data_IF_435760744243
#
_entry.id   IF_435760744243
#
_cell.length_a   1.000
_cell.length_b   1.000
_cell.length_c   1.000
_cell.angle_alpha   90.00
_cell.angle_beta   90.00
_cell.angle_gamma   90.00
#
_symmetry.space_group_name_H-M   'P 1'
#
loop_
_entity.id
_entity.type
_entity.pdbx_description
1 polymer ?
#
# COMPACT_ATOMS: atom_id res chain seq x y z
N UNK A 1 17.33 -13.21 2.31
CA UNK A 1 16.94 -12.46 1.10
C UNK A 1 16.10 -13.70 0.51
N UNK A 2 15.23 -13.27 0.28
CA UNK A 2 13.86 -14.28 -0.63
C UNK A 2 14.50 -14.50 -1.89
N UNK A 3 14.77 -15.52 -2.56
CA UNK A 3 14.84 -16.21 -3.56
C UNK A 3 14.15 -15.81 -4.78
N UNK A 4 14.74 -15.70 -6.28
CA UNK A 4 13.60 -15.92 -7.09
C UNK A 4 12.38 -16.96 -6.81
N UNK A 5 13.50 -18.61 -6.69
CA UNK A 5 12.64 -19.60 -6.66
C UNK A 5 11.47 -18.99 -5.52
N UNK A 6 11.57 -18.76 -4.81
CA UNK A 6 10.78 -18.45 -3.60
C UNK A 6 9.36 -17.47 -4.46
N UNK A 7 9.84 -16.75 -4.79
CA UNK A 7 9.01 -15.54 -4.99
C UNK A 7 8.31 -15.64 -6.39
N UNK A 8 8.71 -17.25 -7.28
CA UNK A 8 7.49 -17.89 -7.91
C UNK A 8 6.85 -18.66 -6.98
N UNK A 9 7.22 -19.67 -6.16
CA UNK A 9 6.25 -20.24 -5.05
C UNK A 9 5.29 -18.85 -4.53
N UNK A 10 5.33 -18.16 -4.06
CA UNK A 10 4.94 -17.15 -3.41
C UNK A 10 3.32 -16.64 -4.76
N UNK A 11 4.34 -16.56 -5.49
CA UNK A 11 3.36 -16.23 -7.13
C UNK A 11 2.04 -16.93 -7.03
N UNK A 12 2.57 -18.34 -7.15
CA UNK A 12 1.55 -19.31 -7.16
C UNK A 12 0.82 -19.71 -6.47
N UNK A 13 1.16 -19.68 -5.26
CA UNK A 13 0.66 -19.73 -4.30
C UNK A 13 -0.90 -18.63 -3.67
N UNK A 14 -0.79 -17.49 -4.09
CA UNK A 14 -1.35 -16.54 -3.82
C UNK A 14 -2.17 -16.44 -5.13
N UNK A 15 -1.93 -17.05 -6.54
CA UNK A 15 -2.76 -17.22 -7.88
C UNK A 15 -4.26 -18.04 -7.38
N UNK A 16 -3.60 -19.22 -7.05
CA UNK A 16 -4.45 -20.48 -6.46
C UNK A 16 -5.17 -19.82 -5.04
N UNK A 17 -4.94 -18.95 -3.91
CA UNK A 17 -5.59 -18.40 -3.18
C UNK A 17 -7.01 -18.02 -3.58
N UNK A 18 -6.37 -16.96 -4.11
CA UNK A 18 -7.20 -15.52 -4.94
C UNK A 18 -8.15 -16.48 -6.03
N UNK A 19 -7.98 -16.95 -6.74
CA UNK A 19 -8.87 -18.11 -7.87
C UNK A 19 -9.98 -18.68 -6.84
N UNK A 20 -9.31 -19.31 -6.17
CA UNK A 20 -10.49 -19.89 -4.92
C UNK A 20 -11.58 -19.45 -4.52
N UNK A 21 -11.22 -18.08 -3.81
CA UNK A 21 -12.51 -17.24 -2.86
C UNK A 21 -12.60 -16.11 -3.83
N UNK A 22 -12.03 -15.92 -5.03
CA UNK A 22 -12.28 -14.59 -5.77
C UNK A 22 -12.12 -13.78 -5.25
N UNK A 23 -10.87 -13.49 -4.72
CA UNK A 23 -10.37 -12.16 -4.07
C UNK A 23 -9.36 -11.66 -4.67
N UNK A 24 -8.72 -10.57 -3.63
CA UNK A 24 -7.39 -10.20 -4.34
C UNK A 24 -6.60 -9.66 -2.69
N UNK A 25 -5.46 -10.90 -3.13
CA UNK A 25 -4.34 -10.52 -1.84
C UNK A 25 -3.35 -9.12 -2.10
N UNK A 26 -3.16 -8.58 -0.50
CA UNK A 26 -2.25 -7.39 -0.91
C UNK A 26 -1.02 -8.01 -0.56
N UNK A 27 -0.13 -8.44 -1.05
CA UNK A 27 1.22 -8.69 -1.07
C UNK A 27 1.68 -7.61 -1.70
N UNK A 28 2.84 -6.51 -0.96
CA UNK A 28 3.59 -5.48 -1.22
C UNK A 28 4.83 -6.22 -2.16
N UNK A 29 4.31 -6.70 -3.03
CA UNK A 29 5.84 -7.09 -3.54
C UNK A 29 7.11 -6.33 -3.98
N UNK A 30 7.06 -5.01 -4.27
CA UNK A 30 8.00 -4.43 -3.88
C UNK A 30 9.24 -4.79 -3.07
N UNK A 31 8.29 -4.48 -1.83
CA UNK A 31 8.83 -4.92 -0.68
C UNK A 31 9.37 -6.13 0.16
N UNK A 32 8.97 -6.90 -1.11
CA UNK A 32 8.99 -8.86 -1.28
C UNK A 32 10.49 -8.86 -1.99
N UNK A 33 10.61 -8.33 -3.11
CA UNK A 33 12.18 -8.17 -4.11
C UNK A 33 13.04 -7.56 -3.35
N UNK A 34 12.82 -6.60 -2.66
CA UNK A 34 13.93 -5.89 -1.92
C UNK A 34 14.27 -5.50 -0.66
N UNK A 35 13.99 -7.00 0.05
CA UNK A 35 14.26 -7.66 1.71
C UNK A 35 15.69 -7.19 1.53
N UNK A 36 15.89 -6.76 3.10
CA UNK A 36 16.91 -6.44 3.54
C UNK A 36 17.74 -7.52 4.58
N UNK A 37 18.60 -8.48 4.65
CA UNK A 37 19.11 -9.67 5.51
C UNK A 37 18.74 -9.28 6.50
N UNK A 38 18.37 -7.62 7.41
CA UNK A 38 18.50 -7.44 8.59
C UNK A 38 17.65 -8.23 9.42
N UNK A 39 16.48 -8.35 8.94
CA UNK A 39 15.30 -9.23 9.78
C UNK A 39 14.70 -10.14 9.72
N UNK A 40 13.90 -10.73 10.22
CA UNK A 40 13.50 -11.88 9.28
C UNK A 40 11.81 -11.56 9.14
N UNK A 41 11.56 -11.36 7.90
CA UNK A 41 10.17 -11.07 7.55
C UNK A 41 9.70 -11.78 6.66
N UNK A 42 9.86 -12.88 6.55
CA UNK A 42 9.41 -13.76 5.71
C UNK A 42 9.34 -15.56 6.08
N UNK A 43 7.94 -15.85 5.86
CA UNK A 43 7.70 -17.07 7.13
C UNK A 43 7.40 -18.40 6.13
N UNK A 44 7.37 -19.19 6.01
CA UNK A 44 7.32 -20.10 4.80
C UNK A 44 6.65 -21.17 5.42
N UNK A 45 5.56 -22.15 5.40
CA UNK A 45 5.89 -23.72 5.27
C UNK A 45 5.32 -24.17 4.22
N UNK A 46 6.06 -25.44 4.10
CA UNK A 46 6.15 -26.56 3.64
C UNK A 46 5.63 -27.78 3.48
N UNK A 47 4.72 -28.42 2.37
CA UNK A 47 4.42 -29.29 2.63
C UNK A 47 5.61 -30.58 1.36
N UNK A 48 5.81 -31.25 1.90
CA UNK A 48 7.10 -31.62 1.20
C UNK A 48 7.83 -30.57 0.37
N UNK A 49 7.96 -30.66 -0.90
CA UNK A 49 8.62 -29.28 -1.86
C UNK A 49 7.51 -28.50 -2.25
N UNK A 50 6.18 -28.38 -1.54
CA UNK A 50 5.32 -27.30 -1.92
C UNK A 50 5.38 -26.31 -1.18
N UNK A 51 5.20 -25.27 -1.62
CA UNK A 51 4.75 -24.11 -0.50
C UNK A 51 3.02 -23.85 -0.29
N UNK A 52 2.66 -23.77 0.42
CA UNK A 52 1.65 -24.30 1.37
C UNK A 52 0.99 -22.79 1.99
N UNK A 53 1.94 -22.42 2.92
CA UNK A 53 1.84 -21.23 3.58
C UNK A 53 2.99 -20.35 3.57
N UNK A 54 2.00 -19.20 3.48
CA UNK A 54 2.96 -17.90 3.84
C UNK A 54 2.70 -16.83 4.59
N UNK A 55 3.69 -15.96 5.19
CA UNK A 55 2.93 -15.30 6.01
C UNK A 55 4.50 -14.06 5.67
N UNK A 56 3.87 -12.74 5.82
CA UNK A 56 4.98 -11.62 5.50
C UNK A 56 4.94 -10.39 6.64
N UNK A 57 5.56 -9.94 6.79
CA UNK A 57 5.53 -8.55 7.54
C UNK A 57 6.47 -7.15 6.88
N UNK A 58 5.29 -5.85 6.94
CA UNK A 58 5.89 -5.07 5.89
C UNK A 58 5.85 -3.81 7.26
N UNK A 59 7.17 -3.24 7.19
CA UNK A 59 7.54 -2.06 8.16
C UNK A 59 7.37 -0.72 7.51
N UNK A 60 6.55 0.17 7.85
CA UNK A 60 5.87 1.64 7.65
C UNK A 60 6.20 2.56 8.78
N UNK A 61 7.62 2.61 9.05
CA UNK A 61 7.75 3.47 10.60
C UNK A 61 7.75 2.23 11.58
N UNK A 62 6.65 2.99 13.19
CA UNK A 62 6.30 2.24 14.02
C UNK A 62 5.74 1.18 13.39
N UNK A 63 5.06 0.85 12.32
CA UNK A 63 3.49 0.35 12.38
C UNK A 63 4.66 -0.71 11.60
N UNK A 64 3.76 -2.20 11.82
CA UNK A 64 4.20 -3.32 10.72
C UNK A 64 2.70 -4.05 10.14
N UNK A 65 2.42 -4.40 9.09
CA UNK A 65 1.58 -5.26 8.42
C UNK A 65 2.07 -6.01 8.56
N UNK A 66 0.93 -7.31 8.78
CA UNK A 66 1.15 -8.80 8.44
C UNK A 66 -0.03 -8.87 7.56
N UNK A 67 0.60 -9.54 6.29
CA UNK A 67 -0.15 -10.36 5.21
C UNK A 67 -0.25 -12.08 4.90
N UNK A 68 -0.54 -12.42 4.74
CA UNK A 68 -0.72 -13.65 4.13
C UNK A 68 -1.33 -14.44 3.95
N UNK A 69 -1.24 -16.12 3.38
CA UNK A 69 -1.96 -16.84 2.95
C UNK A 69 -1.99 -18.32 3.22
N UNK A 70 -2.53 -19.26 3.39
CA UNK A 70 -2.76 -20.48 2.99
C UNK A 70 -3.51 -21.37 2.07
N UNK A 71 -2.85 -22.37 1.14
CA UNK A 71 -3.04 -22.99 0.09
C UNK A 71 -4.64 -23.95 0.75
N UNK A 72 -5.89 -23.96 -0.24
CA UNK A 72 -6.94 -23.79 0.61
C UNK A 72 -7.12 -25.36 0.78
N UNK A 73 -6.48 -26.40 -0.18
CA UNK A 73 -6.41 -27.82 0.56
C UNK A 73 -5.81 -27.96 1.57
N UNK A 74 -4.79 -27.13 2.17
CA UNK A 74 -3.65 -26.73 3.59
C UNK A 74 -4.52 -26.13 4.58
N UNK A 75 -5.73 -25.50 4.27
CA UNK A 75 -6.17 -24.72 5.46
C UNK A 75 -7.07 -25.87 6.47
N UNK A 76 -7.20 -25.32 7.86
CA UNK A 76 -7.62 -25.47 9.20
C UNK A 76 -7.13 -26.86 9.54
N UNK A 77 -5.75 -26.46 9.42
CA UNK A 77 -4.78 -27.65 10.03
C UNK A 77 -3.83 -26.20 11.09
N UNK A 78 -4.22 -25.20 11.18
CA UNK A 78 -3.45 -24.82 12.20
C UNK A 78 -1.99 -23.88 11.43
N UNK A 79 -1.86 -24.15 10.13
CA UNK A 79 -0.56 -23.40 9.52
C UNK A 79 -0.53 -22.03 9.54
N UNK A 80 -1.77 -21.39 9.30
CA UNK A 80 -1.77 -19.94 9.61
C UNK A 80 -1.33 -19.64 11.01
N UNK A 81 -2.20 -19.84 11.87
CA UNK A 81 -1.70 -20.02 13.17
C UNK A 81 -0.44 -20.22 13.88
N UNK A 82 0.34 -21.00 12.68
CA UNK A 82 1.68 -21.27 13.50
C UNK A 82 2.69 -19.94 12.59
N UNK A 83 2.40 -19.73 11.45
CA UNK A 83 3.17 -18.95 10.62
C UNK A 83 2.97 -17.52 11.51
N UNK A 84 1.88 -16.92 11.57
CA UNK A 84 1.01 -15.80 12.64
C UNK A 84 2.13 -15.44 13.60
N UNK A 85 1.88 -16.47 14.67
CA UNK A 85 2.56 -16.62 15.78
C UNK A 85 4.44 -16.36 15.87
N UNK A 86 4.67 -17.00 14.86
CA UNK A 86 6.49 -17.17 14.13
C UNK A 86 6.65 -15.67 14.13
N UNK A 87 5.67 -15.07 13.27
CA UNK A 87 6.03 -13.53 12.99
C UNK A 87 5.82 -12.64 13.59
N UNK A 88 5.02 -12.47 14.81
CA UNK A 88 4.32 -11.77 16.08
C UNK A 88 5.69 -11.92 17.00
N UNK A 89 6.69 -13.64 17.15
CA UNK A 89 7.77 -13.37 18.03
C UNK A 89 9.12 -12.57 17.60
N UNK A 90 9.13 -12.84 15.61
CA UNK A 90 10.09 -11.84 15.30
C UNK A 90 10.09 -10.38 14.70
N UNK A 91 8.58 -9.78 15.31
CA UNK A 91 8.85 -8.42 15.25
C UNK A 91 9.63 -7.50 15.79
N UNK A 92 10.60 -6.90 15.07
CA UNK A 92 10.95 -5.25 16.10
C UNK A 92 10.23 -4.88 16.39
N UNK A 93 10.49 -3.90 17.64
CA UNK A 93 9.63 -3.36 18.21
C UNK A 93 8.50 -2.26 17.40
N UNK A 94 8.11 -2.23 17.62
CA UNK A 94 6.79 -1.23 16.85
C UNK A 94 5.47 -1.12 17.45
N UNK A 95 5.26 0.30 17.62
CA UNK A 95 3.90 0.51 18.57
C UNK A 95 2.23 -0.25 17.75
N UNK A 96 1.94 -0.32 16.42
CA UNK A 96 1.08 -0.48 16.04
C UNK A 96 1.26 -1.77 15.23
N UNK A 97 0.55 -3.25 15.32
CA UNK A 97 0.29 -4.12 14.64
C UNK A 97 -0.90 -4.70 13.36
N UNK A 98 -0.75 -4.53 12.54
CA UNK A 98 -1.77 -4.41 11.42
C UNK A 98 -2.21 -5.98 11.33
N UNK A 99 -2.95 -6.53 11.06
CA UNK A 99 -3.34 -7.98 10.08
C UNK A 99 -4.18 -7.20 8.71
N UNK A 100 -3.56 -7.65 7.52
CA UNK A 100 -4.34 -7.37 6.37
C UNK A 100 -5.43 -8.59 6.30
N UNK A 101 -6.62 -8.44 5.62
CA UNK A 101 -7.39 -9.10 4.76
C UNK A 101 -8.27 -8.89 3.89
N UNK A 102 -8.65 -9.08 2.78
CA UNK A 102 -9.64 -8.80 1.78
C UNK A 102 -10.84 -8.87 2.70
N UNK A 103 -11.75 -7.88 2.46
CA UNK A 103 -12.99 -7.28 3.04
C UNK A 103 -14.13 -8.78 2.84
N UNK A 104 -13.91 -8.99 1.11
CA UNK A 104 -14.86 -10.44 1.20
C UNK A 104 -14.27 -11.76 1.31
N UNK A 105 -13.24 -12.12 2.70
CA UNK A 105 -12.61 -13.20 2.10
C UNK A 105 -13.56 -13.79 3.43
N UNK A 106 -13.58 -14.88 3.40
CA UNK A 106 -15.10 -15.14 4.67
C UNK A 106 -14.06 -16.23 5.00
N UNK A 107 -12.78 -17.04 4.53
CA UNK A 107 -11.85 -17.96 5.75
C UNK A 107 -11.15 -16.46 6.35
N UNK A 108 -10.59 -15.60 6.25
CA UNK A 108 -10.07 -14.29 7.03
C UNK A 108 -10.95 -14.07 7.98
N UNK A 109 -12.03 -14.16 7.65
CA UNK A 109 -13.11 -13.16 8.68
C UNK A 109 -13.74 -14.06 9.82
N UNK A 110 -13.45 -15.48 9.16
CA UNK A 110 -13.58 -16.52 10.81
C UNK A 110 -12.46 -17.45 11.66
N UNK A 111 -11.24 -16.90 10.56
CA UNK A 111 -9.87 -17.00 11.56
C UNK A 111 -10.31 -15.87 12.37
N UNK A 112 -10.22 -14.14 11.90
CA UNK A 112 -9.81 -13.54 12.58
C UNK A 112 -10.93 -13.18 14.00
N UNK A 113 -12.49 -13.88 13.65
CA UNK A 113 -13.07 -13.96 14.92
C UNK A 113 -12.80 -15.02 15.90
N UNK A 114 -11.56 -15.62 15.82
CA UNK A 114 -11.72 -16.70 16.68
C UNK A 114 -9.96 -15.78 17.65
N UNK A 115 -9.51 -14.67 17.10
CA UNK A 115 -8.85 -14.03 17.66
C UNK A 115 -9.18 -13.01 18.46
N UNK A 116 -9.21 -13.63 20.04
CA UNK A 116 -9.43 -12.56 21.17
C UNK A 116 -8.52 -11.19 21.28
N UNK A 117 -7.26 -11.02 20.61
CA UNK A 117 -6.19 -10.22 20.23
C UNK A 117 -6.60 -9.11 19.33
N UNK A 118 -7.53 -9.51 18.58
CA UNK A 118 -7.43 -8.92 17.07
C UNK A 118 -8.80 -8.46 16.95
N UNK A 119 -8.31 -6.96 16.97
CA UNK A 119 -9.84 -5.83 16.59
C UNK A 119 -9.91 -5.03 15.76
N UNK A 120 -10.92 -5.02 14.67
CA UNK A 120 -10.80 -4.08 13.38
C UNK A 120 -10.58 -3.04 13.54
N UNK A 121 -9.70 -2.40 13.01
CA UNK A 121 -9.45 -1.21 12.72
C UNK A 121 -9.80 -0.06 11.44
N UNK A 122 -9.52 -0.69 10.46
CA UNK A 122 -10.41 0.76 9.56
C UNK A 122 -10.05 -0.34 8.00
N UNK A 123 -10.65 0.07 6.92
CA UNK A 123 -10.64 -0.71 5.50
C UNK A 123 -10.42 0.46 4.75
N UNK A 124 -9.29 -0.13 3.56
CA UNK A 124 -9.05 0.92 2.51
C UNK A 124 -9.54 0.05 1.00
N UNK A 125 -10.48 1.26 0.44
CA UNK A 125 -10.83 0.82 -1.13
C UNK A 125 -9.22 0.84 -1.64
N UNK A 126 -8.99 0.00 -2.66
CA UNK A 126 -7.94 -0.42 -3.35
C UNK A 126 -8.56 0.39 -5.19
N UNK A 127 -8.25 1.27 -5.61
CA UNK A 127 -8.97 2.06 -7.12
C UNK A 127 -7.87 1.65 -7.78
N UNK A 128 -8.63 1.68 -9.38
CA UNK A 128 -7.96 1.36 -10.27
C UNK A 128 -8.12 2.51 -11.67
N UNK A 129 -7.49 3.05 -12.10
CA UNK A 129 -7.59 3.92 -13.67
C UNK A 129 -7.16 3.15 -14.68
N UNK A 130 -7.38 2.86 -15.71
CA UNK A 130 -7.31 1.82 -17.06
C UNK A 130 -7.64 2.27 -18.40
N UNK A 131 -7.84 2.23 -19.12
CA UNK A 131 -8.07 2.22 -20.47
C UNK A 131 -9.03 2.83 -20.83
N UNK A 132 -9.36 4.17 -20.77
CA UNK A 132 -10.41 5.05 -20.76
C UNK A 132 -10.10 6.41 -21.53
N UNK A 133 -11.44 7.14 -22.04
CA UNK A 133 -11.04 8.51 -22.41
C UNK A 133 -10.78 9.63 -20.67
N UNK A 134 -9.53 10.43 -21.74
CA UNK A 134 -8.71 11.36 -20.71
C UNK A 134 -10.11 12.42 -20.50
N UNK A 135 -9.99 12.85 -19.46
CA UNK A 135 -10.64 13.86 -18.57
C UNK A 135 -9.80 15.44 -19.33
N UNK A 136 -10.26 16.00 -20.40
CA UNK A 136 -9.60 16.99 -20.74
C UNK A 136 -9.78 18.24 -19.79
N UNK A 137 -8.65 18.68 -19.35
CA UNK A 137 -8.25 19.49 -18.40
C UNK A 137 -7.18 21.20 -19.09
N UNK A 138 -6.96 21.81 -18.27
CA UNK A 138 -5.98 22.89 -18.45
C UNK A 138 -4.83 22.91 -17.09
N UNK A 139 -3.59 22.66 -17.49
CA UNK A 139 -2.76 22.33 -16.42
C UNK A 139 -2.41 23.94 -15.56
N UNK A 140 -2.83 23.49 -14.16
CA UNK A 140 -2.86 24.85 -13.57
C UNK A 140 -1.55 24.69 -12.50
N UNK A 141 -1.32 23.42 -12.46
CA UNK A 141 -0.07 23.30 -11.07
C UNK A 141 1.06 22.69 -11.87
N UNK A 142 2.47 23.08 -11.42
CA UNK A 142 3.64 22.56 -11.58
C UNK A 142 3.99 21.18 -11.06
N UNK A 143 5.10 20.70 -11.55
CA UNK A 143 5.45 19.12 -11.39
C UNK A 143 7.09 19.59 -11.21
N UNK A 144 7.39 19.67 -9.81
CA UNK A 144 8.96 19.55 -9.92
C UNK A 144 9.19 18.42 -9.05
N UNK A 145 10.63 17.29 -9.63
CA UNK A 145 10.78 16.33 -8.29
C UNK A 145 11.29 17.02 -7.74
N UNK A 146 11.31 16.19 -6.27
CA UNK A 146 11.62 16.40 -5.04
C UNK A 146 12.93 16.12 -4.76
N UNK A 147 14.04 17.04 -3.86
CA UNK A 147 15.24 17.05 -3.59
C UNK A 147 15.18 17.02 -1.98
N UNK A 148 16.53 16.90 -1.83
CA UNK A 148 16.85 16.79 -0.06
C UNK A 148 16.44 17.90 0.56
N UNK A 149 16.61 19.43 -0.08
CA UNK A 149 16.14 20.59 0.12
C UNK A 149 14.49 20.67 0.76
N UNK A 150 13.47 19.66 -0.32
CA UNK A 150 12.30 19.71 -0.06
C UNK A 150 12.23 18.67 1.16
N UNK A 151 12.91 18.24 1.82
CA UNK A 151 12.81 17.09 2.86
C UNK A 151 11.53 17.75 4.33
N UNK A 152 11.75 18.88 4.46
CA UNK A 152 11.04 19.32 5.92
C UNK A 152 9.59 19.59 5.05
N UNK A 153 9.25 20.11 3.50
CA UNK A 153 7.70 20.33 3.47
C UNK A 153 7.40 19.10 3.28
N UNK A 154 7.77 18.43 2.90
CA UNK A 154 7.10 16.89 2.45
C UNK A 154 6.92 16.57 3.65
N UNK A 155 7.81 15.94 4.97
CA UNK A 155 7.59 15.71 6.23
C UNK A 155 6.50 16.41 6.79
N UNK A 156 6.42 17.81 6.70
CA UNK A 156 5.16 18.48 7.25
C UNK A 156 3.84 18.03 7.04
N UNK A 157 4.15 18.05 5.58
CA UNK A 157 2.31 17.13 4.77
C UNK A 157 2.25 15.96 5.64
N UNK A 158 2.93 15.07 5.66
CA UNK A 158 2.92 13.92 5.99
C UNK A 158 1.77 14.47 7.92
N UNK A 159 2.73 15.06 8.63
CA UNK A 159 2.21 15.33 9.49
C UNK A 159 0.29 16.25 9.92
N UNK A 160 0.22 16.85 8.82
CA UNK A 160 -1.02 17.96 8.76
C UNK A 160 -1.93 17.13 8.13
N UNK A 161 -1.59 16.42 6.75
CA UNK A 161 -2.29 15.92 5.99
C UNK A 161 -2.60 14.19 6.33
N UNK A 162 -2.08 13.44 7.49
CA UNK A 162 -1.77 12.48 7.37
C UNK A 162 -1.92 11.49 8.72
N UNK A 163 -1.60 12.88 9.76
CA UNK A 163 -1.81 12.64 10.99
C UNK A 163 -0.32 12.04 11.73
N UNK A 164 0.62 11.51 11.02
CA UNK A 164 1.77 11.37 11.21
C UNK A 164 2.75 11.97 12.46
N UNK A 165 3.30 11.05 13.54
CA UNK A 165 4.03 12.22 14.33
C UNK A 165 5.37 12.50 13.60
N UNK A 166 5.72 13.74 14.26
CA UNK A 166 7.03 14.30 13.37
C UNK A 166 8.16 13.10 13.15
N UNK A 167 8.84 12.63 13.97
CA UNK A 167 10.00 11.73 13.76
C UNK A 167 9.30 10.78 12.73
N UNK A 168 8.36 10.13 12.59
CA UNK A 168 7.49 8.60 11.97
C UNK A 168 7.76 9.42 10.37
N UNK A 169 7.56 10.92 10.38
CA UNK A 169 7.33 11.75 8.98
C UNK A 169 8.52 11.53 8.14
N UNK A 170 9.76 11.82 9.44
CA UNK A 170 10.72 12.13 8.62
C UNK A 170 11.36 10.65 8.64
N UNK A 171 11.75 9.46 9.25
CA UNK A 171 12.00 8.46 9.16
C UNK A 171 11.68 7.86 7.73
N UNK A 172 10.45 8.13 7.35
CA UNK A 172 9.26 7.40 6.58
C UNK A 172 9.76 8.08 5.29
N UNK A 173 9.66 9.62 5.31
CA UNK A 173 10.76 10.45 3.88
C UNK A 173 11.78 10.26 3.42
N UNK A 174 12.52 10.21 4.75
CA UNK A 174 14.11 9.55 4.49
C UNK A 174 14.50 8.51 3.43
N UNK A 175 13.56 7.57 4.14
CA UNK A 175 13.56 5.93 3.12
C UNK A 175 13.13 6.14 1.66
N UNK A 176 12.07 7.04 1.26
CA UNK A 176 11.67 6.95 -0.03
C UNK A 176 12.13 8.07 -0.78
N UNK A 177 13.02 8.83 -0.15
CA UNK A 177 13.68 10.16 -0.96
C UNK A 177 15.19 8.99 -1.41
N UNK A 178 15.47 7.72 -1.38
CA UNK A 178 16.42 6.95 -1.69
C UNK A 178 16.47 5.31 -2.41
N UNK A 179 14.98 5.62 -2.54
CA UNK A 179 14.03 4.30 -3.11
C UNK A 179 14.41 4.77 -4.60
N UNK A 180 14.80 3.53 -5.47
CA UNK A 180 15.40 4.31 -6.91
C UNK A 180 13.92 4.26 -7.73
N UNK A 181 13.23 3.16 -7.41
CA UNK A 181 11.84 3.03 -8.36
C UNK A 181 10.76 4.40 -7.96
N UNK A 182 11.01 4.92 -7.07
CA UNK A 182 10.14 5.43 -6.11
C UNK A 182 10.40 6.98 -6.97
N UNK A 183 9.56 7.91 -7.80
CA UNK A 183 9.61 9.17 -7.70
C UNK A 183 8.47 10.23 -7.00
N UNK A 184 9.23 11.02 -6.49
CA UNK A 184 8.75 11.73 -5.57
C UNK A 184 8.91 12.96 -5.84
N UNK A 185 7.00 13.71 -6.00
CA UNK A 185 6.99 15.24 -6.62
C UNK A 185 6.60 16.45 -5.87
N UNK A 186 6.89 17.37 -6.09
CA UNK A 186 6.36 18.31 -5.36
C UNK A 186 5.28 19.14 -6.14
N UNK A 187 3.99 19.44 -5.53
CA UNK A 187 2.79 19.98 -6.68
C UNK A 187 3.06 21.47 -6.17
N UNK A 188 3.01 22.26 -7.01
CA UNK A 188 3.28 24.21 -6.90
C UNK A 188 2.63 24.72 -7.90
N UNK A 189 2.08 25.57 -7.68
CA UNK A 189 1.06 26.77 -8.12
C UNK A 189 1.59 28.34 -7.70
N UNK A 190 2.13 29.16 -8.57
CA UNK A 190 2.59 30.27 -9.15
C UNK A 190 3.60 30.50 -7.83
N UNK A 191 4.93 29.14 -8.41
CA UNK A 191 5.93 29.21 -7.50
C UNK A 191 5.78 28.66 -5.61
N UNK A 192 5.03 28.37 -5.41
CA UNK A 192 4.10 27.98 -4.03
C UNK A 192 3.90 26.78 -4.06
N UNK A 193 4.60 25.74 -2.76
CA UNK A 193 5.00 24.60 -2.57
C UNK A 193 3.51 24.10 -1.88
N UNK A 194 2.64 23.31 -2.84
CA UNK A 194 1.24 23.65 -1.87
C UNK A 194 1.03 21.90 -1.34
N UNK A 195 1.86 21.00 -2.48
CA UNK A 195 1.37 19.47 -1.98
C UNK A 195 2.34 18.31 -2.35
N UNK A 196 2.44 17.34 -2.66
CA UNK A 196 3.25 16.18 -2.75
C UNK A 196 2.63 15.11 -3.82
N UNK A 197 3.00 14.52 -4.07
CA UNK A 197 2.73 12.65 -4.59
C UNK A 197 4.04 12.21 -5.08
N UNK A 198 3.87 11.14 -4.56
CA UNK A 198 4.92 9.58 -5.00
C UNK A 198 4.22 8.53 -6.26
N UNK A 199 5.04 8.63 -6.82
CA UNK A 199 5.10 7.72 -8.01
C UNK A 199 5.69 6.05 -7.42
N UNK A 200 5.34 5.21 -7.49
CA UNK A 200 6.07 4.04 -7.58
C UNK A 200 6.04 3.10 -8.80
N UNK A 201 6.31 2.55 -10.05
CA UNK A 201 6.39 1.97 -11.14
C UNK A 201 7.11 0.87 -10.97
N UNK A 202 5.91 -0.38 -11.39
CA UNK A 202 6.53 -1.57 -11.47
C UNK A 202 5.51 -2.36 -12.58
N UNK A 203 6.28 -3.11 -13.06
CA UNK A 203 5.43 -4.38 -13.90
C UNK A 203 4.06 -3.74 -14.96
N UNK A 204 3.92 -2.52 -15.54
CA UNK A 204 3.00 -1.62 -16.23
C UNK A 204 1.97 -0.99 -15.32
N UNK A 205 2.12 -1.04 -14.17
CA UNK A 205 1.51 -0.30 -12.88
C UNK A 205 2.34 0.59 -12.68
N UNK A 206 1.51 1.89 -12.50
CA UNK A 206 1.73 3.24 -11.83
C UNK A 206 1.15 3.53 -10.13
N UNK A 207 1.79 3.15 -9.16
CA UNK A 207 1.02 3.29 -7.93
C UNK A 207 1.40 4.61 -7.29
N UNK A 208 -0.15 5.63 -6.77
CA UNK A 208 0.44 6.53 -6.76
C UNK A 208 0.00 6.39 -4.92
N UNK A 209 1.24 7.07 -4.15
CA UNK A 209 1.22 7.12 -2.53
C UNK A 209 1.19 8.60 -1.82
N UNK A 210 0.99 8.76 -0.94
CA UNK A 210 1.59 10.05 -0.02
C UNK A 210 0.58 11.53 -0.81
N UNK A 211 -0.47 11.02 -1.61
CA UNK A 211 -0.91 12.06 -2.32
C UNK A 211 -1.16 13.17 -1.30
N UNK A 212 -1.04 14.06 -1.13
CA UNK A 212 -1.61 15.63 -0.20
C UNK A 212 -1.31 17.09 -0.74
N UNK A 213 -2.33 17.63 -0.25
CA UNK A 213 -2.56 19.21 -0.91
C UNK A 213 -2.77 19.58 0.39
N UNK A 214 -2.17 20.87 1.07
CA UNK A 214 -1.96 21.93 2.10
C UNK A 214 -3.30 21.88 2.25
N UNK A 215 -4.10 22.18 3.78
CA UNK A 215 -5.44 22.51 3.66
C UNK A 215 -5.98 23.50 3.55
N UNK A 216 -5.17 24.74 3.26
CA UNK A 216 -5.46 25.71 3.01
C UNK A 216 -5.40 25.90 1.53
N UNK A 217 -5.10 24.90 0.88
CA UNK A 217 -5.51 25.01 -1.22
C UNK A 217 -6.23 23.91 -1.37
N UNK A 218 -6.75 23.13 -0.19
CA UNK A 218 -7.71 22.58 -0.72
C UNK A 218 -9.15 23.06 -1.19
N UNK A 219 -9.85 22.58 -2.12
CA UNK A 219 -11.42 23.01 -2.21
C UNK A 219 -10.93 23.73 -3.73
N UNK A 220 -10.26 24.37 -4.39
CA UNK A 220 -9.58 25.13 -5.60
C UNK A 220 -9.01 24.66 -6.52
N UNK A 221 -9.72 22.98 -6.26
CA UNK A 221 -9.69 22.33 -7.92
C UNK A 221 -7.66 21.62 -8.47
N UNK A 222 -6.90 22.27 -7.44
CA UNK A 222 -5.55 21.91 -7.42
C UNK A 222 -5.20 20.47 -7.32
N UNK A 223 -5.96 20.00 -6.31
CA UNK A 223 -5.85 18.24 -6.26
C UNK A 223 -6.28 17.67 -7.29
N UNK A 224 -7.58 18.02 -8.17
CA UNK A 224 -8.24 17.13 -9.17
C UNK A 224 -6.68 17.82 -10.59
N UNK A 225 -6.60 18.42 -10.77
CA UNK A 225 -5.72 19.07 -11.60
C UNK A 225 -4.31 18.00 -11.67
N UNK A 226 -3.79 18.13 -10.86
CA UNK A 226 -2.54 17.61 -10.24
C UNK A 226 -2.68 15.76 -10.90
N UNK A 227 -3.77 15.56 -10.33
CA UNK A 227 -4.34 13.84 -10.59
C UNK A 227 -4.51 13.56 -12.34
N UNK A 228 -5.03 14.45 -12.94
CA UNK A 228 -5.30 13.93 -14.30
C UNK A 228 -4.04 14.53 -15.39
N UNK A 229 -3.19 15.68 -14.74
CA UNK A 229 -1.80 15.74 -15.22
C UNK A 229 -1.42 14.27 -15.23
N UNK A 230 -1.07 13.38 -13.57
CA UNK A 230 -0.68 12.49 -13.17
C UNK A 230 -1.17 11.20 -14.84
N UNK A 231 -2.70 10.96 -14.40
CA UNK A 231 -3.20 10.40 -15.58
C UNK A 231 -2.28 10.12 -17.06
N UNK A 232 -2.74 11.59 -17.41
CA UNK A 232 -2.72 11.81 -18.82
C UNK A 232 -1.24 11.68 -19.37
N UNK A 233 -0.40 11.61 -18.23
CA UNK A 233 1.31 11.22 -18.41
C UNK A 233 1.96 9.48 -17.95
N UNK A 234 1.08 9.02 -16.98
CA UNK A 234 0.69 7.64 -16.56
C UNK A 234 0.17 6.76 -18.17
N UNK A 235 -0.83 7.21 -18.43
CA UNK A 235 -1.41 6.72 -19.53
C UNK A 235 -1.14 6.65 -20.64
N UNK A 236 0.20 7.80 -21.15
CA UNK A 236 1.02 8.10 -22.30
C UNK A 236 1.73 6.96 -22.41
N UNK A 237 2.49 6.31 -20.99
CA UNK A 237 3.10 4.91 -21.21
C UNK A 237 2.35 4.01 -21.22
N UNK A 238 1.12 4.06 -21.07
CA UNK A 238 0.68 2.10 -21.28
C UNK A 238 0.43 1.58 -19.65
N UNK A 239 0.41 2.37 -18.58
CA UNK A 239 0.48 1.92 -17.16
C UNK A 239 -0.71 1.72 -17.01
N UNK A 240 -1.42 0.78 -15.99
CA UNK A 240 -2.42 0.89 -15.17
C UNK A 240 -2.19 2.25 -14.06
N UNK A 241 -3.07 2.93 -13.77
CA UNK A 241 -2.81 3.42 -12.60
C UNK A 241 -3.94 3.13 -11.47
N UNK A 242 -2.90 2.88 -9.98
CA UNK A 242 -3.50 2.85 -9.09
C UNK A 242 -3.05 3.60 -7.66
N UNK A 243 -4.33 3.46 -6.77
CA UNK A 243 -4.27 4.03 -5.28
C UNK A 243 -4.89 3.64 -4.66
N UNK A 244 -4.90 3.65 -2.98
CA UNK A 244 -5.43 3.00 -1.98
C UNK A 244 -5.88 4.89 -1.41
N UNK A 245 -7.04 4.63 -0.70
CA UNK A 245 -8.12 5.34 -0.51
C UNK A 245 -8.79 4.80 0.76
N UNK A 246 -8.09 5.50 2.31
CA UNK A 246 -9.20 5.34 3.52
C UNK A 246 -10.94 5.14 3.42
N UNK A 247 -11.44 4.03 3.71
CA UNK A 247 -13.04 3.92 3.72
C UNK A 247 -13.38 5.59 4.01
N UNK A 248 -13.09 6.22 5.37
CA UNK A 248 -13.22 7.32 5.97
C UNK A 248 -13.27 8.73 5.20
N UNK A 249 -12.51 8.14 4.23
CA UNK A 249 -11.85 9.23 3.39
C UNK A 249 -13.03 9.80 2.30
N UNK A 250 -14.27 10.15 2.32
CA UNK A 250 -15.20 10.39 1.50
C UNK A 250 -14.64 10.85 0.40
N UNK A 251 -14.01 12.54 0.20
CA UNK A 251 -13.41 13.66 0.07
C UNK A 251 -12.15 12.85 -0.92
N UNK A 252 -11.06 12.80 -0.69
CA UNK A 252 -10.39 11.63 -1.76
C UNK A 252 -10.86 10.93 -2.34
N UNK A 253 -11.94 9.62 -2.24
CA UNK A 253 -12.62 9.33 -2.61
C UNK A 253 -13.61 9.92 -3.50
N UNK A 254 -14.06 10.34 -3.91
CA UNK A 254 -14.92 11.72 -4.74
C UNK A 254 -14.28 12.18 -5.69
N UNK A 255 -12.58 12.72 -4.96
CA UNK A 255 -11.53 13.32 -6.20
C UNK A 255 -11.26 11.90 -6.97
N UNK A 256 -10.94 10.84 -6.42
CA UNK A 256 -10.74 9.66 -7.48
C UNK A 256 -12.11 9.58 -8.63
N UNK A 257 -12.77 9.11 -7.86
CA UNK A 257 -13.88 8.94 -8.61
C UNK A 257 -14.16 9.89 -9.80
N UNK A 258 -14.53 11.26 -9.09
CA UNK A 258 -14.37 12.42 -10.02
C UNK A 258 -13.04 12.77 -11.38
N UNK A 259 -12.13 12.01 -11.06
CA UNK A 259 -10.89 11.54 -11.92
C UNK A 259 -10.86 10.45 -13.25
N UNK A 260 -11.84 9.73 -12.73
CA UNK A 260 -11.73 8.04 -13.48
C UNK A 260 -11.42 6.91 -13.16
N UNK A 261 -11.20 7.33 -11.55
CA UNK A 261 -10.47 6.03 -10.94
C UNK A 261 -12.39 5.01 -10.69
N UNK A 262 -11.96 3.15 -10.51
CA UNK A 262 -12.87 2.68 -10.27
C UNK A 262 -12.03 1.76 -9.10
N UNK A 263 -13.44 1.38 -8.00
CA UNK A 263 -13.27 0.48 -6.86
C UNK A 263 -13.11 -0.43 -7.55
N UNK A 264 -12.07 -1.85 -6.87
CA UNK A 264 -11.73 -2.69 -7.55
C UNK A 264 -12.16 -3.57 -6.30
N UNK A 265 -11.34 -3.23 -5.24
CA UNK A 265 -11.44 -4.37 -3.88
C UNK A 265 -11.56 -3.43 -2.88
N UNK A 266 -10.98 -3.93 -1.38
CA UNK A 266 -10.99 -3.38 -0.58
C UNK A 266 -10.72 -4.27 0.78
N UNK A 267 -9.88 -3.85 1.27
CA UNK A 267 -8.73 -4.35 2.40
C UNK A 267 -9.31 -3.97 3.95
N UNK A 268 -9.67 -4.41 4.53
CA UNK A 268 -9.44 -4.45 6.24
C UNK A 268 -8.17 -4.78 6.98
N UNK A 269 -8.12 -3.89 7.68
CA UNK A 269 -7.08 -4.26 8.61
C UNK A 269 -7.73 -3.74 10.33
N UNK A 270 -6.69 -5.21 10.83
CA UNK A 270 -7.27 -5.57 12.22
C UNK A 270 -6.44 -5.38 13.09
N UNK A 271 -6.04 -4.09 14.28
CA UNK A 271 -5.08 -4.39 14.98
C UNK A 271 -4.78 -5.20 15.82
N UNK A 272 -3.33 -6.08 16.22
CA UNK A 272 -3.20 -7.28 17.08
C UNK A 272 -2.96 -6.47 18.12
N UNK A 273 -3.26 -6.76 19.29
CA UNK A 273 -2.87 -6.68 20.73
C UNK A 273 -2.10 -7.74 21.47
N UNK A 274 -0.58 -7.06 21.75
CA UNK A 274 -0.17 -8.06 22.20
C UNK A 274 -0.26 -8.24 23.75
#
# INVERSE_FOLDING_TARGET
MITEKQLIEIKHLQDECEKFEEINLKLNWEMLRNRKNDLKEDFFYYDKDQLVGFVATYYFGEKVEICGMVHPNFRRKGIFSNLLNEALNNLAPVSTILLNAPEVSKTAKEFIKKQENCTYSFSEYQMVWKEQELIEFTPIVNFTKAVQLDFAFISNLDVVCFGFEKNDAEKYNQRILNEPDRALYIIEVNNEKIGKLSLLRENNESWIYGFAILPEYQGKGYGKNALLQIIEKENKIGNEIHLEVALENSNAKKLYTGCGFRQYNTQDYYVIKR
#
